data_IF_225965056680
#
_entry.id   IF_225965056680
#
_cell.length_a   1.000
_cell.length_b   1.000
_cell.length_c   1.000
_cell.angle_alpha   90.00
_cell.angle_beta   90.00
_cell.angle_gamma   90.00
#
_symmetry.space_group_name_H-M   'P 1'
#
loop_
_entity.id
_entity.type
_entity.pdbx_description
1 polymer ?
#
# COMPACT_ATOMS: atom_id res chain seq x y z
N UNK A 1 18.34 10.62 9.70
CA UNK A 1 16.98 10.45 8.85
C UNK A 1 17.04 8.99 8.51
N UNK A 2 15.66 8.37 8.27
CA UNK A 2 15.59 7.09 7.76
C UNK A 2 14.20 7.58 6.92
N UNK A 3 14.79 7.06 5.47
CA UNK A 3 13.93 7.00 4.06
C UNK A 3 14.07 5.01 3.56
N UNK A 4 12.68 5.55 2.77
CA UNK A 4 12.47 4.37 2.26
C UNK A 4 12.29 4.45 0.52
N UNK A 5 13.08 4.02 -0.26
CA UNK A 5 12.58 4.52 -1.42
C UNK A 5 12.01 3.23 -2.08
N UNK A 6 10.89 3.29 -2.72
CA UNK A 6 9.77 2.12 -3.30
C UNK A 6 10.00 2.51 -5.13
N UNK A 7 10.40 1.63 -5.79
CA UNK A 7 9.82 1.21 -7.33
C UNK A 7 8.93 0.09 -7.81
N UNK A 8 8.29 0.45 -8.38
CA UNK A 8 7.30 -0.77 -8.86
C UNK A 8 7.41 -0.95 -10.38
N UNK A 9 7.69 -2.57 -10.46
CA UNK A 9 8.58 -2.85 -11.60
C UNK A 9 7.79 -2.76 -12.61
N UNK A 10 6.16 -3.25 -12.20
CA UNK A 10 6.00 -3.47 -13.53
C UNK A 10 4.74 -1.62 -14.20
N UNK A 11 5.65 -0.43 -13.20
CA UNK A 11 5.38 0.89 -13.07
C UNK A 11 3.54 1.05 -12.38
N UNK A 12 2.80 0.26 -12.10
CA UNK A 12 1.84 0.39 -11.43
C UNK A 12 1.89 -0.09 -9.93
N UNK A 13 1.24 0.96 -9.70
CA UNK A 13 0.73 0.72 -7.81
C UNK A 13 -1.06 -0.02 -7.70
N UNK A 14 -0.86 -1.03 -6.84
CA UNK A 14 -2.45 -1.18 -6.75
C UNK A 14 -2.80 -1.26 -5.20
N UNK A 15 -3.60 -0.12 -5.07
CA UNK A 15 -4.49 -0.16 -3.93
C UNK A 15 -5.76 0.46 -4.36
N UNK A 16 -6.75 -0.06 -3.35
CA UNK A 16 -7.93 0.84 -3.44
C UNK A 16 -8.09 2.07 -2.08
N UNK A 17 -8.67 3.51 -2.15
CA UNK A 17 -9.28 4.16 -1.50
C UNK A 17 -9.63 3.40 -0.62
N UNK A 18 -9.49 4.41 0.89
CA UNK A 18 -10.41 3.56 2.22
C UNK A 18 -12.06 3.71 1.86
N UNK A 19 -12.21 5.20 1.41
CA UNK A 19 -13.90 6.02 0.98
C UNK A 19 -14.31 5.43 -0.27
N UNK A 20 -13.60 5.32 -0.87
CA UNK A 20 -14.29 4.20 -2.43
C UNK A 20 -13.05 3.04 -3.33
N UNK A 21 -13.67 1.98 -3.18
CA UNK A 21 -13.11 1.02 -3.51
C UNK A 21 -12.98 1.21 -4.94
N UNK A 22 -13.87 1.68 -5.87
CA UNK A 22 -13.68 2.11 -7.09
C UNK A 22 -12.81 3.29 -7.74
N UNK A 23 -12.00 3.98 -6.79
CA UNK A 23 -10.48 4.85 -6.73
C UNK A 23 -9.69 4.10 -6.09
N UNK A 24 -8.24 4.38 -7.11
CA UNK A 24 -7.18 4.11 -6.80
C UNK A 24 -6.91 4.97 -5.47
N UNK A 25 -6.04 4.17 -4.25
CA UNK A 25 -5.33 5.34 -3.48
C UNK A 25 -4.12 5.94 -4.25
N UNK A 26 -4.22 7.26 -3.90
CA UNK A 26 -3.17 8.02 -4.48
C UNK A 26 -2.52 8.98 -3.64
N UNK A 27 -1.73 9.68 -3.20
CA UNK A 27 -0.17 8.21 -2.83
C UNK A 27 -0.33 7.82 -2.04
N UNK A 28 0.38 6.45 -2.05
CA UNK A 28 0.54 5.36 -0.65
C UNK A 28 0.26 5.83 0.59
N UNK A 29 -0.57 5.17 1.55
CA UNK A 29 -1.07 5.54 2.96
C UNK A 29 0.06 4.93 3.44
N UNK A 30 0.57 5.85 4.64
CA UNK A 30 2.10 5.60 5.51
C UNK A 30 1.89 3.62 6.19
N UNK A 31 0.41 3.74 6.73
CA UNK A 31 -0.20 2.71 7.02
C UNK A 31 0.37 1.24 5.78
N UNK A 32 0.49 1.10 4.63
CA UNK A 32 0.68 0.29 3.85
C UNK A 32 1.83 -0.20 3.86
N UNK A 33 2.83 0.73 4.30
CA UNK A 33 4.76 0.50 4.12
C UNK A 33 4.51 -0.05 5.81
N UNK A 34 4.06 0.19 6.69
CA UNK A 34 4.23 -0.64 8.00
C UNK A 34 3.33 -1.99 7.61
N UNK A 35 2.17 -2.54 7.55
CA UNK A 35 1.15 -3.23 6.73
C UNK A 35 2.71 -4.61 5.79
N UNK A 36 2.78 -3.74 4.99
CA UNK A 36 4.39 -4.66 3.91
C UNK A 36 5.22 -4.97 4.89
N UNK A 37 5.88 -4.36 6.05
CA UNK A 37 6.89 -4.56 6.81
C UNK A 37 6.54 -5.50 7.82
N UNK A 38 5.44 -5.45 8.29
CA UNK A 38 4.66 -6.27 9.38
C UNK A 38 4.80 -7.79 8.27
N UNK A 39 3.94 -7.65 7.43
CA UNK A 39 4.06 -8.84 6.25
C UNK A 39 5.45 -9.72 6.27
N UNK A 40 6.19 -8.68 6.06
CA UNK A 40 8.05 -9.17 6.02
C UNK A 40 8.40 -10.03 6.95
N UNK A 41 8.03 -9.55 8.78
CA UNK A 41 8.65 -9.77 9.49
C UNK A 41 8.19 -10.90 9.93
N UNK A 42 6.76 -11.60 9.56
CA UNK A 42 6.13 -12.90 9.45
C UNK A 42 6.41 -13.83 8.37
N UNK A 43 7.44 -13.86 7.87
CA UNK A 43 8.35 -14.20 6.84
C UNK A 43 9.05 -15.02 7.81
N UNK A 44 9.88 -16.44 6.82
CA UNK A 44 10.28 -16.96 7.96
C UNK A 44 11.92 -16.70 8.42
N UNK A 45 12.27 -16.77 9.44
CA UNK A 45 13.65 -16.40 9.73
C UNK A 45 13.88 -15.01 10.36
N UNK A 46 13.48 -13.95 10.46
CA UNK A 46 13.29 -12.66 11.19
C UNK A 46 12.90 -12.64 12.80
N UNK A 47 13.77 -12.72 13.81
CA UNK A 47 13.53 -12.34 14.90
C UNK A 47 12.29 -11.36 14.97
N UNK A 48 11.13 -12.09 15.65
CA UNK A 48 9.71 -11.36 16.05
C UNK A 48 9.73 -10.00 17.12
N UNK A 49 10.65 -10.37 18.15
CA UNK A 49 10.99 -9.03 18.90
C UNK A 49 11.57 -8.27 18.59
N UNK A 50 12.93 -8.15 17.52
CA UNK A 50 13.32 -6.87 16.68
C UNK A 50 12.31 -6.65 16.04
N UNK A 51 11.74 -7.21 15.15
CA UNK A 51 10.79 -6.64 14.03
C UNK A 51 9.56 -5.77 14.93
N UNK A 52 8.94 -6.40 16.14
CA UNK A 52 8.17 -5.92 16.41
C UNK A 52 8.94 -4.23 17.03
N UNK A 53 9.80 -3.97 17.81
CA UNK A 53 11.03 -2.87 18.24
C UNK A 53 11.00 -1.98 17.01
N UNK A 54 11.36 -2.38 16.01
CA UNK A 54 11.14 -1.25 15.02
C UNK A 54 9.80 -1.40 14.79
N UNK A 55 8.88 -2.01 14.27
CA UNK A 55 7.33 -1.57 13.69
C UNK A 55 6.91 -0.63 14.35
N UNK A 56 7.11 -0.82 16.45
CA UNK A 56 7.20 -0.05 17.28
C UNK A 56 7.66 1.51 17.05
N UNK A 57 8.84 1.58 16.82
CA UNK A 57 9.47 3.19 16.56
C UNK A 57 8.79 3.40 15.09
N UNK A 58 8.69 2.94 14.63
CA UNK A 58 8.01 3.94 13.32
C UNK A 58 6.95 3.90 13.37
N UNK A 59 5.73 3.58 14.15
CA UNK A 59 4.48 3.51 14.89
C UNK A 59 4.29 4.78 15.76
N UNK A 60 4.87 5.30 15.94
CA UNK A 60 5.45 6.10 17.49
C UNK A 60 5.68 7.11 17.28
N UNK A 61 6.36 7.39 15.56
CA UNK A 61 7.48 8.20 14.72
C UNK A 61 6.37 9.01 14.53
N UNK A 62 6.59 10.70 14.48
CA UNK A 62 5.53 11.29 13.49
C UNK A 62 5.21 10.58 11.61
N UNK A 63 3.98 11.19 10.99
CA UNK A 63 3.95 10.54 10.13
C UNK A 63 4.89 11.08 8.93
N UNK A 64 5.40 10.07 8.46
CA UNK A 64 6.56 10.36 6.86
C UNK A 64 5.67 10.91 6.24
N UNK A 65 7.08 12.21 5.36
CA UNK A 65 6.78 12.72 4.30
C UNK A 65 6.65 11.60 3.23
N UNK A 66 6.02 12.03 2.39
CA UNK A 66 5.62 11.08 1.51
C UNK A 66 6.41 12.01 0.18
N UNK A 67 6.93 11.73 -0.36
CA UNK A 67 7.37 12.29 -1.68
C UNK A 67 6.81 10.89 -3.00
N UNK A 68 6.23 11.71 -3.38
CA UNK A 68 5.58 10.70 -4.83
C UNK A 68 4.95 11.55 -6.01
N UNK A 69 5.21 11.48 -7.20
CA UNK A 69 4.39 12.06 -8.49
C UNK A 69 2.91 12.15 -8.48
N UNK A 70 2.60 13.40 -8.80
CA UNK A 70 1.11 14.32 -8.81
C UNK A 70 0.29 13.14 -9.49
N UNK A 71 -0.86 13.95 -9.12
CA UNK A 71 -2.12 12.61 -9.73
C UNK A 71 -2.32 13.53 -11.03
N UNK A 72 -2.46 12.96 -12.15
CA UNK A 72 -3.20 13.69 -12.93
C UNK A 72 -4.58 14.68 -13.16
N UNK A 73 -5.20 13.95 -12.07
CA UNK A 73 -6.81 14.20 -11.48
C UNK A 73 -6.79 15.35 -10.90
N UNK A 74 -5.52 15.30 -10.11
CA UNK A 74 -5.49 16.48 -9.20
C UNK A 74 -4.88 18.00 -10.10
N UNK A 75 -4.24 18.03 -11.01
CA UNK A 75 -3.46 18.94 -12.08
C UNK A 75 -4.74 19.48 -13.08
N UNK A 76 -5.19 20.58 -13.12
CA UNK A 76 -6.29 21.55 -14.15
C UNK A 76 -5.79 20.96 -15.65
N UNK A 77 -7.09 21.18 -16.02
CA UNK A 77 -6.81 20.77 -18.13
C UNK A 77 -6.11 21.53 -18.34
N UNK A 78 -6.11 22.54 -18.39
CA UNK A 78 -4.64 23.67 -18.96
C UNK A 78 -3.29 23.54 -18.93
N UNK A 79 -2.91 22.45 -17.42
CA UNK A 79 -1.44 22.53 -17.20
C UNK A 79 -1.09 20.86 -17.60
N UNK A 80 -2.58 20.45 -17.80
CA UNK A 80 -2.11 18.39 -18.27
C UNK A 80 -1.40 18.56 -19.73
N UNK A 81 -1.11 19.37 -20.75
CA UNK A 81 -0.54 19.40 -21.62
C UNK A 81 0.79 20.57 -21.69
N UNK A 82 0.35 21.44 -20.87
CA UNK A 82 1.87 21.65 -20.91
C UNK A 82 2.79 21.54 -20.86
N UNK A 83 4.35 21.63 -21.02
CA UNK A 83 5.20 20.81 -20.95
C UNK A 83 6.30 21.60 -19.51
N UNK A 84 5.87 20.38 -19.01
CA UNK A 84 6.26 20.28 -17.19
C UNK A 84 6.87 19.13 -17.23
N UNK A 85 8.19 19.34 -16.45
CA UNK A 85 9.61 18.46 -15.91
C UNK A 85 8.47 17.66 -14.71
N UNK A 86 7.81 18.08 -14.34
CA UNK A 86 7.08 17.04 -12.99
C UNK A 86 6.69 16.22 -13.60
N UNK A 87 6.89 14.97 -13.46
CA UNK A 87 6.12 13.49 -14.00
C UNK A 87 4.75 13.69 -13.55
N UNK A 88 3.37 13.23 -14.06
CA UNK A 88 2.33 12.98 -13.43
C UNK A 88 1.58 11.25 -13.90
N UNK A 89 1.34 10.63 -12.66
CA UNK A 89 0.59 9.81 -12.70
C UNK A 89 -0.58 9.95 -13.41
N UNK A 90 -1.14 8.25 -13.42
CA UNK A 90 -2.29 8.29 -14.37
C UNK A 90 -3.15 6.83 -13.48
N UNK A 91 -4.33 7.59 -12.97
CA UNK A 91 -5.68 6.38 -12.39
C UNK A 91 -5.74 5.33 -13.40
N UNK A 92 -5.77 3.67 -13.30
CA UNK A 92 -6.05 2.94 -13.94
C UNK A 92 -7.20 2.42 -13.50
N UNK A 93 -8.28 2.03 -14.22
CA UNK A 93 -9.04 1.66 -13.79
C UNK A 93 -10.10 0.43 -14.93
N UNK A 94 -9.67 -0.68 -14.04
CA UNK A 94 -9.51 -2.26 -14.88
C UNK A 94 -11.58 -2.54 -14.70
N UNK A 95 -11.69 -3.86 -16.03
CA UNK A 95 -13.15 -3.88 -15.66
C UNK A 95 -13.39 -4.72 -13.95
N UNK A 96 -14.69 -3.95 -13.71
CA UNK A 96 -15.26 -4.55 -12.66
C UNK A 96 -15.53 -6.02 -12.75
N UNK A 97 -15.45 -6.79 -11.64
CA UNK A 97 -15.98 -8.04 -11.75
C UNK A 97 -16.73 -8.68 -10.99
N UNK A 98 -18.05 -8.88 -10.78
CA UNK A 98 -18.61 -10.06 -9.83
C UNK A 98 -17.87 -11.24 -9.16
N UNK A 99 -17.33 -11.16 -8.07
CA UNK A 99 -16.61 -12.18 -7.71
C UNK A 99 -17.45 -12.93 -6.55
N UNK A 100 -17.25 -14.33 -5.95
CA UNK A 100 -17.82 -14.63 -4.75
C UNK A 100 -17.50 -13.57 -3.60
N UNK A 101 -18.57 -13.03 -2.89
CA UNK A 101 -18.09 -12.34 -1.49
C UNK A 101 -17.91 -13.19 -0.31
N UNK A 102 -16.80 -12.96 0.33
CA UNK A 102 -15.89 -13.19 1.37
C UNK A 102 -17.22 -12.80 2.53
N UNK A 103 -17.38 -13.97 3.23
CA UNK A 103 -18.34 -13.67 4.30
C UNK A 103 -17.31 -13.37 6.01
N UNK A 104 -17.62 -12.71 6.63
CA UNK A 104 -17.15 -12.47 8.27
C UNK A 104 -17.88 -13.74 8.61
N UNK A 105 -16.72 -14.72 9.74
CA UNK A 105 -17.28 -15.97 10.58
C UNK A 105 -18.60 -15.00 11.46
N UNK A 106 -18.25 -14.06 11.75
CA UNK A 106 -19.97 -13.72 12.10
C UNK A 106 -20.74 -13.35 11.56
N UNK A 107 -20.92 -13.28 10.26
CA UNK A 107 -22.00 -12.67 9.46
C UNK A 107 -22.23 -14.37 9.45
N UNK A 108 -21.62 -15.38 8.97
CA UNK A 108 -22.24 -16.64 8.35
C UNK A 108 -22.71 -17.46 10.15
N UNK A 109 -22.42 -16.69 11.23
CA UNK A 109 -22.62 -17.76 12.81
C UNK A 109 -23.94 -17.12 12.60
N UNK A 110 -24.47 -15.37 12.23
CA UNK A 110 -26.03 -14.82 12.18
C UNK A 110 -27.38 -15.05 11.53
N UNK A 111 -26.63 -15.24 10.48
CA UNK A 111 -27.33 -15.67 8.81
C UNK A 111 -27.90 -16.83 9.03
N UNK A 112 -26.92 -17.86 9.55
CA UNK A 112 -27.04 -19.31 9.33
C UNK A 112 -26.87 -19.88 8.45
N UNK A 113 -26.07 -19.37 7.65
CA UNK A 113 -25.63 -19.43 6.06
C UNK A 113 -24.50 -20.74 6.10
N UNK A 114 -25.24 -21.87 5.14
CA UNK A 114 -24.55 -22.65 4.98
C UNK A 114 -23.62 -23.32 4.15
N UNK A 115 -22.31 -24.19 4.22
CA UNK A 115 -21.20 -24.29 3.23
C UNK A 115 -22.15 -24.02 1.56
N UNK A 116 -23.32 -24.62 1.24
CA UNK A 116 -23.57 -24.77 0.20
C UNK A 116 -24.24 -23.40 -0.35
N UNK A 117 -24.34 -22.04 0.62
CA UNK A 117 -24.50 -21.07 0.08
C UNK A 117 -23.27 -20.40 -0.09
N UNK A 118 -22.14 -20.54 0.41
CA UNK A 118 -20.99 -19.73 0.47
C UNK A 118 -20.63 -19.83 -1.31
N UNK A 119 -20.56 -18.61 -1.75
CA UNK A 119 -20.06 -18.40 -3.20
C UNK A 119 -21.38 -17.95 -4.26
N UNK A 120 -23.18 -18.30 -3.59
CA UNK A 120 -24.10 -17.55 -4.35
C UNK A 120 -24.17 -16.00 -3.86
N UNK A 121 -23.84 -15.73 -3.20
CA UNK A 121 -23.62 -14.09 -3.10
C UNK A 121 -22.27 -13.64 -3.43
N UNK A 122 -22.43 -12.69 -4.65
CA UNK A 122 -21.56 -11.80 -5.47
C UNK A 122 -21.41 -10.24 -5.20
N UNK A 123 -19.54 -10.26 -4.54
CA UNK A 123 -19.66 -8.82 -4.31
C UNK A 123 -19.17 -8.40 -5.74
N UNK A 124 -18.87 -7.10 -6.00
CA UNK A 124 -18.26 -5.94 -7.16
C UNK A 124 -17.13 -5.96 -6.79
N UNK A 125 -15.89 -6.09 -7.60
CA UNK A 125 -14.98 -5.83 -7.06
C UNK A 125 -13.89 -4.95 -8.15
N UNK A 126 -13.71 -4.09 -7.49
CA UNK A 126 -12.76 -3.22 -8.05
C UNK A 126 -11.65 -3.41 -8.44
N UNK A 127 -11.03 -3.31 -10.12
CA UNK A 127 -9.47 -2.95 -9.99
C UNK A 127 -8.95 -2.03 -10.23
N UNK A 128 -8.08 -1.20 -9.43
CA UNK A 128 -7.94 -0.08 -9.85
C UNK A 128 -6.53 0.09 -9.56
N UNK A 129 -5.71 1.02 -9.93
CA UNK A 129 -4.01 1.15 -9.66
C UNK A 129 -3.68 2.24 -10.18
N UNK A 130 -2.42 2.86 -10.08
CA UNK A 130 -1.74 4.09 -10.45
C UNK A 130 -0.38 3.90 -11.83
N UNK A 131 -0.83 4.68 -12.41
CA UNK A 131 0.67 4.29 -13.71
C UNK A 131 1.31 5.08 -13.14
N UNK A 132 2.64 5.03 -12.76
CA UNK A 132 3.80 5.72 -11.94
C UNK A 132 4.72 5.02 -13.25
N UNK A 133 5.03 4.34 -13.80
CA UNK A 133 6.66 4.11 -14.85
C UNK A 133 7.62 3.98 -13.99
N UNK A 134 8.78 4.40 -14.15
CA UNK A 134 9.84 4.13 -13.33
C UNK A 134 10.07 4.92 -12.47
N UNK A 135 9.36 5.87 -12.00
CA UNK A 135 9.13 6.92 -11.05
C UNK A 135 8.55 5.97 -9.67
N UNK A 136 9.74 6.58 -8.90
CA UNK A 136 9.53 6.16 -7.26
C UNK A 136 9.25 7.02 -6.05
N UNK A 137 8.73 6.48 -4.98
CA UNK A 137 7.81 6.80 -4.07
C UNK A 137 8.50 6.40 -2.91
N UNK A 138 8.93 7.54 -2.42
CA UNK A 138 9.62 7.51 -0.97
C UNK A 138 8.90 8.15 0.15
N UNK A 139 9.15 7.30 1.38
CA UNK A 139 8.46 7.78 2.77
C UNK A 139 9.96 8.12 3.55
N UNK A 140 10.01 9.13 3.62
CA UNK A 140 10.80 10.09 4.71
C UNK A 140 10.36 10.18 5.98
N UNK A 141 11.64 9.70 7.41
CA UNK A 141 11.10 10.63 8.72
C UNK A 141 12.47 10.79 8.74
N UNK A 142 12.19 12.32 8.94
CA UNK A 142 13.84 12.89 8.70
C UNK A 142 14.29 13.07 10.47
N UNK A 143 13.34 12.91 11.65
CA UNK A 143 13.73 13.35 13.01
C UNK A 143 13.73 11.50 13.30
N UNK A 144 13.43 10.73 12.95
CA UNK A 144 13.34 9.33 13.42
C UNK A 144 14.80 8.86 12.92
N UNK A 145 15.44 8.46 13.76
CA UNK A 145 16.73 7.43 14.33
C UNK A 145 16.70 6.39 14.93
N UNK A 146 17.58 5.18 14.29
CA UNK A 146 17.36 3.58 14.79
C UNK A 146 18.55 3.20 15.24
N UNK A 147 18.22 2.43 16.05
CA UNK A 147 19.81 2.44 16.58
C UNK A 147 20.51 1.13 15.68
N UNK A 148 21.65 1.23 15.42
CA UNK A 148 22.75 0.32 14.56
C UNK A 148 21.58 -1.33 14.46
N UNK A 149 21.30 -2.28 15.21
CA UNK A 149 20.75 -3.37 15.40
C UNK A 149 19.40 -3.13 15.04
N UNK A 150 18.26 -2.26 15.01
CA UNK A 150 17.34 -1.68 14.43
C UNK A 150 17.47 -1.11 12.85
N UNK A 151 18.08 -0.42 12.76
CA UNK A 151 18.57 -0.66 11.45
C UNK A 151 18.29 -1.73 10.28
N UNK A 152 19.58 -2.84 11.14
CA UNK A 152 20.40 -3.81 10.17
C UNK A 152 18.52 -4.58 10.17
N UNK A 153 17.92 -5.26 11.02
CA UNK A 153 16.68 -5.53 11.29
C UNK A 153 15.58 -4.83 10.07
N UNK A 154 15.76 -3.68 9.84
CA UNK A 154 14.55 -3.09 9.04
C UNK A 154 15.34 -3.20 7.68
N UNK A 155 16.51 -2.91 7.39
CA UNK A 155 16.81 -3.27 6.33
C UNK A 155 16.33 -4.16 5.87
N UNK A 156 17.11 -5.17 6.83
CA UNK A 156 16.29 -7.33 6.88
C UNK A 156 14.57 -7.27 6.13
N UNK A 157 13.42 -6.08 6.76
CA UNK A 157 12.25 -6.36 6.58
C UNK A 157 12.06 -5.52 5.06
N UNK A 158 12.79 -4.71 4.66
CA UNK A 158 12.64 -3.90 3.76
C UNK A 158 13.44 -4.67 1.91
N UNK A 159 13.91 -5.84 2.53
CA UNK A 159 14.40 -6.28 1.27
C UNK A 159 12.96 -7.70 1.66
N UNK A 160 12.46 -8.24 2.21
CA UNK A 160 11.67 -8.77 1.90
C UNK A 160 9.64 -8.09 1.92
N UNK A 161 9.85 -7.50 1.57
CA UNK A 161 9.11 -6.38 0.95
C UNK A 161 8.73 -6.70 -0.31
N UNK A 162 7.57 -8.25 -0.58
CA UNK A 162 7.12 -8.53 -1.23
C UNK A 162 6.47 -7.73 -1.96
N UNK A 163 5.05 -7.10 -1.43
CA UNK A 163 3.98 -6.26 -1.96
C UNK A 163 3.61 -4.92 -1.21
N UNK A 164 3.59 -3.87 -1.94
CA UNK A 164 3.05 -2.47 -0.83
C UNK A 164 1.09 -2.24 -1.87
N UNK A 165 0.54 -2.19 -1.19
CA UNK A 165 -1.15 -2.28 -1.44
C UNK A 165 -2.13 -3.33 -1.24
N UNK A 166 -3.31 -3.28 -1.71
CA UNK A 166 -4.03 -4.33 -1.54
C UNK A 166 -5.00 -4.08 -3.12
#
# INVERSE_FOLDING_TARGET
MLAVVLRFPLGVYHAQAQDDFARPEWPPHPVRLVAALLAAAHTRGVDVAAARSVLARLSAADPPVILAPRARDEVPASERDAPTDEPLVASLRGASRWAPRNHELSELRRDGVYPRELGRKRAEVHKVGVAIGDQSVAFSWPELELTADQLAVFEELVEDVAFLGT
#
